data_IF_057507628197
#
_entry.id   IF_057507628197
#
_cell.length_a   1.000
_cell.length_b   1.000
_cell.length_c   1.000
_cell.angle_alpha   90.00
_cell.angle_beta   90.00
_cell.angle_gamma   90.00
#
_symmetry.space_group_name_H-M   'P 1'
#
loop_
_entity.id
_entity.type
_entity.pdbx_description
1 polymer ?
#
# COMPACT_ATOMS: atom_id res chain seq x y z
N UNK A 1 1.00 -7.62 -1.03
CA UNK A 1 0.98 -8.51 -0.17
C UNK A 1 2.25 -7.77 0.42
N UNK A 2 2.01 -7.48 1.91
CA UNK A 2 2.78 -7.23 2.83
C UNK A 2 3.88 -7.94 3.36
N UNK A 3 4.58 -7.90 3.83
CA UNK A 3 6.09 -8.72 4.24
C UNK A 3 6.19 -10.07 4.72
N UNK A 4 4.68 -10.42 5.71
CA UNK A 4 3.80 -11.46 6.22
C UNK A 4 3.40 -12.36 5.22
N UNK A 5 2.72 -11.57 4.36
CA UNK A 5 1.86 -12.22 3.38
C UNK A 5 0.48 -12.32 4.20
N UNK A 6 0.48 -11.59 5.27
CA UNK A 6 -1.25 -11.40 5.67
C UNK A 6 -2.30 -10.90 4.94
N UNK A 7 -1.34 -9.34 4.69
CA UNK A 7 -2.50 -8.60 4.38
C UNK A 7 -1.69 -8.20 2.85
N UNK A 8 -2.97 -7.91 2.37
CA UNK A 8 -3.34 -7.59 0.46
C UNK A 8 -3.22 -6.09 0.40
N UNK A 9 -2.05 -5.45 -0.44
CA UNK A 9 -2.58 -3.30 -0.18
C UNK A 9 -2.82 -3.33 -2.09
N UNK A 10 -3.97 -2.64 -2.19
CA UNK A 10 -4.56 -2.52 -3.64
C UNK A 10 -4.19 -0.95 -3.86
N UNK A 11 -4.40 -0.63 -4.86
CA UNK A 11 -4.45 0.50 -5.57
C UNK A 11 -6.13 1.01 -5.80
N UNK A 12 -6.66 1.61 -4.99
CA UNK A 12 -8.14 2.17 -5.97
C UNK A 12 -7.63 3.30 -6.47
N UNK A 13 -6.95 3.53 -8.07
CA UNK A 13 -6.04 4.29 -8.57
C UNK A 13 -6.69 5.49 -8.44
N UNK A 14 -7.51 5.96 -9.31
CA UNK A 14 -8.19 7.16 -9.88
C UNK A 14 -9.10 7.73 -8.10
N UNK A 15 -9.29 6.50 -6.97
CA UNK A 15 -9.46 7.25 -5.84
C UNK A 15 -8.27 7.89 -5.10
N UNK A 16 -7.07 7.51 -5.53
CA UNK A 16 -6.25 8.13 -4.74
C UNK A 16 -5.88 7.67 -3.39
N UNK A 17 -6.60 6.40 -3.24
CA UNK A 17 -6.35 5.33 -2.13
C UNK A 17 -5.90 3.69 -2.08
N UNK A 18 -5.18 3.18 -1.26
CA UNK A 18 -4.41 2.16 -0.81
C UNK A 18 -5.94 1.31 0.24
N UNK A 19 -6.49 0.38 -0.74
CA UNK A 19 -7.32 -0.75 0.26
C UNK A 19 -6.32 -2.05 0.76
N UNK A 20 -6.80 -1.57 2.37
CA UNK A 20 -6.50 -2.96 2.84
C UNK A 20 -6.89 -3.90 3.22
N UNK A 21 -6.54 -5.38 2.79
CA UNK A 21 -7.74 -6.39 3.19
C UNK A 21 -7.13 -7.28 4.02
N UNK A 22 -7.06 -7.96 4.89
CA UNK A 22 -6.58 -9.15 5.67
C UNK A 22 -7.46 -10.29 5.29
N UNK A 23 -5.99 -10.87 4.54
CA UNK A 23 -6.64 -11.92 3.37
C UNK A 23 -6.88 -13.50 4.82
N UNK A 24 -6.51 -13.15 5.83
CA UNK A 24 -6.89 -14.10 6.74
C UNK A 24 -8.03 -14.47 7.12
N UNK A 25 -8.92 -13.20 7.64
CA UNK A 25 -10.06 -12.95 8.14
C UNK A 25 -11.46 -12.63 7.14
N UNK A 26 -10.48 -11.90 5.95
CA UNK A 26 -11.44 -11.80 4.66
C UNK A 26 -12.06 -10.04 5.40
N UNK A 27 -11.41 -9.52 5.67
CA UNK A 27 -12.00 -8.23 5.81
C UNK A 27 -11.41 -6.85 5.21
N UNK A 28 -12.13 -5.60 5.44
CA UNK A 28 -11.50 -4.59 4.70
C UNK A 28 -10.81 -3.92 6.36
N UNK A 29 -9.30 -3.79 6.36
CA UNK A 29 -8.92 -3.80 7.42
C UNK A 29 -8.84 -2.08 7.36
N UNK A 30 -8.18 -1.26 6.12
CA UNK A 30 -7.89 0.07 6.19
C UNK A 30 -8.28 0.77 4.61
N UNK A 31 -8.61 1.90 4.36
CA UNK A 31 -8.39 2.65 3.41
C UNK A 31 -7.54 3.56 3.60
N UNK A 32 -6.15 4.00 2.73
CA UNK A 32 -5.34 4.86 3.33
C UNK A 32 -4.94 6.05 2.11
N UNK A 33 -5.45 7.14 2.30
CA UNK A 33 -5.16 8.47 1.29
C UNK A 33 -4.33 8.78 0.98
N UNK A 34 -3.70 8.78 -0.11
CA UNK A 34 -2.01 8.82 -0.91
C UNK A 34 -2.04 10.05 -1.75
N UNK A 35 -0.47 9.99 -2.60
CA UNK A 35 -0.92 10.66 -4.03
C UNK A 35 -2.01 10.13 -5.08
N UNK A 36 -1.58 11.06 -5.77
CA UNK A 36 -1.74 10.98 -7.33
C UNK A 36 -1.84 9.82 -8.11
N UNK A 37 -2.77 8.90 -8.72
CA UNK A 37 -3.02 7.59 -9.23
C UNK A 37 -1.53 6.59 -8.19
N UNK A 38 -1.91 6.02 -7.71
CA UNK A 38 -0.97 4.97 -7.01
C UNK A 38 -1.05 3.82 -8.16
N UNK A 39 0.50 3.37 -8.17
CA UNK A 39 0.16 2.46 -9.47
C UNK A 39 1.93 1.57 -8.82
N UNK A 40 1.16 0.94 -7.38
CA UNK A 40 2.59 -0.12 -6.75
C UNK A 40 2.60 -1.57 -7.61
N UNK A 41 2.16 -1.42 -8.36
CA UNK A 41 2.54 -2.87 -9.64
C UNK A 41 2.28 -4.23 -7.99
N UNK A 42 3.00 -5.01 -7.43
CA UNK A 42 3.27 -5.71 -6.08
C UNK A 42 3.43 -4.56 -5.33
N UNK A 43 4.39 -3.83 -5.06
CA UNK A 43 4.86 -2.90 -4.06
C UNK A 43 6.17 -3.03 -3.70
N UNK A 44 6.86 -2.30 -3.07
CA UNK A 44 7.76 -3.05 -2.10
C UNK A 44 7.88 -3.06 -0.39
N UNK A 45 8.49 -4.72 -0.20
CA UNK A 45 8.88 -4.48 1.10
C UNK A 45 10.07 -4.25 1.57
N UNK A 46 9.97 -3.34 2.85
CA UNK A 46 11.63 -3.20 3.10
C UNK A 46 10.76 -2.79 5.01
N UNK A 47 12.19 -2.93 5.99
CA UNK A 47 12.22 -2.47 6.92
C UNK A 47 12.73 -1.21 7.22
N UNK A 48 11.86 0.08 7.77
CA UNK A 48 12.41 1.19 7.33
C UNK A 48 12.92 1.36 9.06
N UNK A 49 14.10 2.19 9.07
CA UNK A 49 14.84 2.58 10.16
C UNK A 49 14.03 2.96 11.35
N UNK A 50 13.22 4.10 11.13
CA UNK A 50 12.45 4.48 12.69
C UNK A 50 11.17 3.75 12.21
N UNK A 51 10.38 3.33 11.35
CA UNK A 51 8.82 3.03 11.37
C UNK A 51 8.57 1.36 11.38
N UNK A 52 10.00 0.42 11.34
CA UNK A 52 10.09 -0.83 11.01
C UNK A 52 9.59 -1.11 9.91
N UNK A 53 8.65 -2.57 9.69
CA UNK A 53 8.00 -3.29 7.85
C UNK A 53 7.15 -2.17 7.69
N UNK A 54 7.67 -1.82 6.33
CA UNK A 54 6.73 -0.91 5.37
C UNK A 54 6.17 -1.56 3.92
N UNK A 55 5.47 -0.99 3.37
CA UNK A 55 5.33 -1.34 2.04
C UNK A 55 4.75 -0.38 1.17
N UNK A 56 5.81 -0.14 0.33
CA UNK A 56 6.19 1.22 -0.50
C UNK A 56 5.15 1.12 -1.90
N UNK A 57 4.82 2.24 -2.20
CA UNK A 57 3.84 2.30 -3.60
C UNK A 57 4.67 4.01 -3.98
N UNK A 58 5.11 3.94 -5.86
CA UNK A 58 4.92 4.72 -6.46
C UNK A 58 3.55 5.57 -7.15
N UNK A 59 3.65 6.61 -7.77
CA UNK A 59 2.27 7.34 -8.56
C UNK A 59 2.68 7.74 -9.66
N UNK A 60 1.42 7.30 -10.13
CA UNK A 60 1.63 7.59 -11.88
C UNK A 60 1.24 9.25 -12.17
N UNK A 61 0.46 9.51 -11.04
CA UNK A 61 0.11 11.18 -11.19
C UNK A 61 0.82 12.38 -10.27
N UNK A 62 1.56 11.97 -10.17
CA UNK A 62 2.54 12.84 -9.18
C UNK A 62 4.37 11.68 -8.71
N UNK A 63 5.25 12.85 -8.23
CA UNK A 63 6.26 11.88 -8.20
C UNK A 63 6.64 11.20 -6.77
N UNK A 64 5.64 11.12 -5.73
CA UNK A 64 5.86 10.76 -4.33
C UNK A 64 6.09 9.12 -4.80
N UNK A 65 6.19 8.77 -3.19
CA UNK A 65 6.37 7.67 -2.69
C UNK A 65 5.65 7.73 -1.30
N UNK A 66 5.03 6.54 -1.32
CA UNK A 66 4.16 6.47 0.15
C UNK A 66 4.49 4.89 0.75
N UNK A 67 5.02 5.15 2.02
CA UNK A 67 5.44 3.90 2.85
C UNK A 67 4.21 3.33 3.92
#
# INVERSE_FOLDING_TARGET
>A
WESTQRYVMMAANNSNKIAVIDAKDRTRTALIDVGKIPHPGRGANFVHPEFGPVWATSHLGDETIAL
#
